data_IF_994127133243
#
_entry.id   IF_994127133243
#
_cell.length_a   1.000
_cell.length_b   1.000
_cell.length_c   1.000
_cell.angle_alpha   90.00
_cell.angle_beta   90.00
_cell.angle_gamma   90.00
#
_symmetry.space_group_name_H-M   'P 1'
#
loop_
_entity.id
_entity.type
_entity.pdbx_description
1 polymer ?
#
# COMPACT_ATOMS: atom_id res chain seq x y z
N UNK A 1 42.67 56.26 36.41
CA UNK A 1 42.13 54.79 37.12
C UNK A 1 41.34 53.87 37.25
N UNK A 2 41.05 52.99 36.35
CA UNK A 2 40.05 52.78 35.79
C UNK A 2 39.94 51.22 37.13
N UNK A 3 38.81 51.37 38.39
CA UNK A 3 38.34 50.53 39.13
C UNK A 3 37.71 49.31 38.23
N UNK A 4 38.25 48.22 38.47
CA UNK A 4 37.72 46.89 37.82
C UNK A 4 36.73 46.41 38.34
N UNK A 5 35.90 46.13 37.92
CA UNK A 5 34.30 45.50 38.25
C UNK A 5 34.51 44.49 38.99
N UNK A 6 33.64 44.74 40.38
CA UNK A 6 34.05 43.41 41.20
C UNK A 6 33.02 41.72 40.58
N UNK A 7 33.63 40.67 40.52
CA UNK A 7 33.43 39.57 40.06
C UNK A 7 32.84 38.80 41.26
N UNK A 8 31.42 38.95 41.12
CA UNK A 8 30.33 38.23 41.96
C UNK A 8 30.00 37.10 41.34
N UNK A 9 30.94 35.61 42.25
CA UNK A 9 30.55 34.69 41.64
C UNK A 9 29.29 34.02 42.82
N UNK A 10 28.59 33.44 42.11
CA UNK A 10 27.53 32.39 43.21
C UNK A 10 27.79 30.74 43.07
N UNK A 11 29.16 30.78 43.60
CA UNK A 11 29.25 29.80 43.76
C UNK A 11 29.12 28.77 45.26
N UNK A 12 28.01 28.86 45.27
CA UNK A 12 27.10 28.31 46.72
C UNK A 12 25.98 27.74 45.54
N UNK A 13 25.00 28.50 44.70
CA UNK A 13 24.40 27.76 43.48
C UNK A 13 25.19 26.64 42.89
N UNK A 14 26.33 27.08 42.56
CA UNK A 14 27.16 26.03 42.06
C UNK A 14 27.19 24.88 41.85
N UNK A 15 28.04 24.90 43.43
CA UNK A 15 28.01 23.83 44.40
C UNK A 15 27.01 22.85 44.71
N UNK A 16 25.79 23.60 44.94
CA UNK A 16 24.42 22.91 44.97
C UNK A 16 23.77 22.04 43.87
N UNK A 17 23.96 22.64 42.30
CA UNK A 17 24.16 21.98 41.36
C UNK A 17 24.78 20.72 40.81
N UNK A 18 26.88 21.02 41.24
CA UNK A 18 27.38 19.84 41.13
C UNK A 18 27.18 19.21 42.22
N UNK A 19 26.36 18.87 43.19
CA UNK A 19 26.27 18.16 44.78
C UNK A 19 24.64 17.44 44.29
N UNK A 20 23.73 18.06 43.53
CA UNK A 20 22.35 17.35 43.51
C UNK A 20 22.41 16.84 41.58
N UNK A 21 22.87 17.54 41.06
CA UNK A 21 22.61 17.08 39.45
C UNK A 21 23.72 15.80 38.95
N UNK A 22 23.40 14.69 39.13
CA UNK A 22 23.84 13.90 38.72
C UNK A 22 24.24 13.54 37.00
N UNK A 23 24.82 14.43 36.78
CA UNK A 23 25.32 14.10 35.10
C UNK A 23 25.41 12.84 34.94
N UNK A 24 26.35 12.20 35.39
CA UNK A 24 27.27 11.21 35.36
C UNK A 24 25.83 9.92 35.24
N UNK A 25 24.80 10.16 36.16
CA UNK A 25 23.49 9.01 35.77
C UNK A 25 22.62 9.75 34.64
N UNK A 26 22.52 10.75 34.28
CA UNK A 26 21.94 10.78 32.84
C UNK A 26 22.93 10.39 31.39
N UNK A 27 24.17 10.66 31.66
CA UNK A 27 24.77 9.94 30.99
C UNK A 27 25.10 8.49 30.71
N UNK A 28 24.90 7.94 31.46
CA UNK A 28 24.38 6.57 31.55
C UNK A 28 23.96 6.22 31.06
N UNK A 29 22.40 6.79 31.27
CA UNK A 29 21.26 6.35 30.97
C UNK A 29 20.84 6.62 30.04
N UNK A 30 21.49 7.91 29.27
CA UNK A 30 21.46 7.97 27.52
C UNK A 30 22.18 7.30 27.27
N UNK A 31 23.40 6.88 27.60
CA UNK A 31 24.29 5.55 26.43
C UNK A 31 23.47 4.40 26.38
N UNK A 32 23.01 3.92 27.86
CA UNK A 32 21.73 2.42 27.30
C UNK A 32 20.75 3.20 26.59
N UNK A 33 19.90 4.03 26.69
CA UNK A 33 19.27 4.43 25.67
C UNK A 33 19.45 3.91 24.30
N UNK A 34 20.41 4.79 23.51
CA UNK A 34 21.45 4.87 22.44
C UNK A 34 21.99 3.44 22.20
N UNK A 35 22.36 2.77 23.31
CA UNK A 35 22.34 1.21 22.96
C UNK A 35 21.61 0.25 22.43
N UNK A 36 20.20 0.31 23.20
CA UNK A 36 18.94 0.11 22.79
C UNK A 36 18.71 -0.10 21.51
N UNK A 37 18.54 1.50 21.61
CA UNK A 37 18.03 2.15 20.52
C UNK A 37 18.67 1.95 19.17
N UNK A 38 20.11 1.51 19.18
CA UNK A 38 20.87 0.62 17.61
C UNK A 38 20.45 -0.50 18.04
N UNK A 39 20.12 -1.22 19.03
CA UNK A 39 19.93 -2.97 19.01
C UNK A 39 18.66 -3.25 18.35
N UNK A 40 17.16 -2.17 18.69
CA UNK A 40 16.20 -2.31 18.32
C UNK A 40 16.10 -1.84 16.30
N UNK A 41 16.97 -0.73 15.69
CA UNK A 41 16.89 -0.48 15.09
C UNK A 41 17.52 -1.94 14.00
N UNK A 42 18.47 -2.82 14.18
CA UNK A 42 18.91 -3.61 14.13
C UNK A 42 18.20 -4.76 13.70
N UNK A 43 17.26 -5.13 14.75
CA UNK A 43 15.99 -5.81 14.94
C UNK A 43 15.24 -6.10 13.73
N UNK A 44 14.51 -4.48 14.04
CA UNK A 44 13.71 -3.94 12.67
C UNK A 44 14.36 -4.37 11.33
N UNK A 45 15.38 -4.18 11.07
CA UNK A 45 16.15 -4.29 9.86
C UNK A 45 15.97 -5.91 9.16
N UNK A 46 16.22 -6.82 10.24
CA UNK A 46 16.34 -8.41 10.42
C UNK A 46 14.83 -8.58 9.98
N UNK A 47 14.02 -8.27 10.78
CA UNK A 47 12.70 -8.41 10.59
C UNK A 47 12.28 -7.75 9.40
N UNK A 48 12.42 -7.11 8.93
CA UNK A 48 12.18 -6.22 7.46
C UNK A 48 12.59 -7.38 6.37
N UNK A 49 14.19 -7.46 6.81
CA UNK A 49 14.53 -8.29 5.78
C UNK A 49 13.57 -9.68 5.55
N UNK A 50 13.40 -10.58 6.40
CA UNK A 50 12.02 -11.52 6.56
C UNK A 50 11.37 -11.46 6.15
N UNK A 51 10.32 -10.62 6.25
CA UNK A 51 9.06 -10.12 5.67
C UNK A 51 9.81 -9.89 4.27
N UNK A 52 10.28 -9.37 3.85
CA UNK A 52 10.97 -9.32 1.84
C UNK A 52 10.85 -10.89 1.81
N UNK A 53 11.98 -11.51 2.54
CA UNK A 53 12.04 -13.00 2.13
C UNK A 53 11.03 -13.70 1.86
N UNK A 54 9.77 -13.63 2.82
CA UNK A 54 8.54 -14.62 3.09
C UNK A 54 7.61 -13.75 2.08
N UNK A 55 7.88 -12.86 1.76
CA UNK A 55 6.61 -12.18 0.75
C UNK A 55 6.75 -13.07 -0.71
N UNK A 56 8.71 -13.33 -0.93
CA UNK A 56 8.94 -13.99 -2.45
C UNK A 56 8.73 -15.17 -2.20
N UNK A 57 8.74 -15.81 -1.24
CA UNK A 57 8.37 -17.29 -0.98
C UNK A 57 6.91 -17.29 -1.47
N UNK A 58 5.78 -16.27 -0.87
CA UNK A 58 4.34 -16.53 -1.19
C UNK A 58 3.93 -16.43 -2.47
N UNK A 59 4.74 -14.99 -3.09
CA UNK A 59 4.73 -14.52 -4.13
C UNK A 59 5.06 -16.02 -5.31
N UNK A 60 5.95 -17.10 -4.87
CA UNK A 60 6.39 -17.76 -6.07
C UNK A 60 5.88 -19.04 -5.30
N UNK A 61 5.59 -19.27 -4.60
CA UNK A 61 4.31 -20.48 -4.06
C UNK A 61 3.05 -20.44 -5.30
N UNK A 62 2.32 -19.11 -4.72
CA UNK A 62 1.51 -18.68 -5.41
C UNK A 62 1.78 -18.75 -7.16
N UNK A 63 2.35 -18.23 -7.54
CA UNK A 63 2.76 -18.29 -9.25
C UNK A 63 2.42 -19.85 -9.39
N UNK A 64 3.13 -20.74 -8.46
CA UNK A 64 3.25 -22.01 -8.95
C UNK A 64 1.83 -22.89 -8.64
N UNK A 65 0.58 -22.45 -8.23
CA UNK A 65 -0.49 -23.39 -8.08
C UNK A 65 -1.22 -23.15 -8.89
N UNK A 66 -1.67 -23.62 -9.83
CA UNK A 66 -3.14 -23.23 -11.34
C UNK A 66 -3.94 -23.01 -10.55
N UNK A 67 -4.46 -23.66 -9.58
CA UNK A 67 -5.49 -23.38 -8.89
C UNK A 67 -5.91 -22.03 -7.92
N UNK A 68 -4.61 -20.90 -8.39
CA UNK A 68 -5.15 -19.54 -8.08
C UNK A 68 -5.64 -18.52 -9.17
N UNK A 69 -4.54 -19.20 -10.41
CA UNK A 69 -4.87 -18.67 -11.89
C UNK A 69 -6.67 -18.44 -12.23
N UNK A 70 -6.60 -20.03 -11.46
CA UNK A 70 -8.39 -20.20 -11.96
C UNK A 70 -9.23 -19.34 -10.55
N UNK A 71 -9.12 -19.47 -9.59
CA UNK A 71 -9.63 -18.53 -8.24
C UNK A 71 -9.73 -17.12 -8.82
N UNK A 72 -8.23 -16.16 -9.37
CA UNK A 72 -8.36 -15.06 -10.01
C UNK A 72 -9.52 -14.74 -11.50
N UNK A 73 -9.70 -15.72 -12.29
CA UNK A 73 -10.40 -16.04 -13.18
C UNK A 73 -11.92 -15.87 -12.90
N UNK A 74 -11.66 -16.64 -12.14
CA UNK A 74 -13.80 -16.93 -11.25
C UNK A 74 -13.80 -15.37 -10.54
N UNK A 75 -12.68 -14.66 -10.46
CA UNK A 75 -13.40 -13.38 -10.00
C UNK A 75 -13.85 -12.27 -11.48
N UNK A 76 -12.78 -12.16 -12.10
CA UNK A 76 -13.58 -11.40 -13.33
C UNK A 76 -14.81 -11.72 -13.98
N UNK A 77 -14.62 -13.13 -13.86
CA UNK A 77 -16.27 -14.02 -14.66
C UNK A 77 -17.52 -13.57 -13.38
N UNK A 78 -17.24 -13.32 -12.34
CA UNK A 78 -18.07 -13.24 -11.50
C UNK A 78 -18.50 -11.73 -11.44
N UNK A 79 -17.74 -10.99 -11.61
CA UNK A 79 -17.93 -9.63 -12.07
C UNK A 79 -18.94 -9.30 -13.24
N UNK A 80 -18.42 -10.01 -14.25
CA UNK A 80 -18.70 -10.13 -15.57
C UNK A 80 -20.20 -10.29 -15.49
N UNK A 81 -20.52 -11.81 -14.73
CA UNK A 81 -22.23 -12.19 -14.72
C UNK A 81 -22.52 -11.17 -14.08
N UNK A 82 -22.25 -10.98 -12.41
CA UNK A 82 -23.50 -10.41 -11.37
C UNK A 82 -23.17 -8.98 -11.28
N UNK A 83 -22.39 -8.33 -12.22
CA UNK A 83 -22.69 -6.75 -12.00
C UNK A 83 -22.58 -5.78 -13.33
N UNK A 84 -22.00 -6.91 -14.44
CA UNK A 84 -22.32 -6.38 -15.88
C UNK A 84 -23.16 -7.04 -16.63
N UNK A 85 -23.70 -8.27 -16.40
CA UNK A 85 -24.37 -9.15 -17.24
C UNK A 85 -24.31 -9.37 -18.47
N UNK A 86 -22.92 -9.66 -18.52
CA UNK A 86 -22.44 -9.87 -20.27
C UNK A 86 -21.60 -10.93 -20.18
N UNK A 87 -21.46 -11.83 -19.30
CA UNK A 87 -20.79 -13.42 -19.09
C UNK A 87 -20.72 -13.78 -20.22
N UNK A 88 -19.71 -14.58 -20.64
CA UNK A 88 -19.60 -15.75 -21.83
C UNK A 88 -19.70 -17.14 -21.53
N UNK A 89 -20.09 -18.11 -22.46
CA UNK A 89 -20.23 -19.46 -22.14
C UNK A 89 -18.42 -19.81 -21.54
N UNK A 90 -17.27 -19.60 -21.78
CA UNK A 90 -16.09 -19.65 -21.74
C UNK A 90 -16.15 -19.30 -19.97
N UNK A 91 -16.61 -17.87 -19.44
CA UNK A 91 -16.70 -17.46 -18.19
C UNK A 91 -17.77 -18.55 -17.63
N UNK A 92 -19.12 -18.77 -18.11
CA UNK A 92 -19.40 -20.15 -17.57
C UNK A 92 -19.29 -21.49 -16.73
N UNK A 93 -17.86 -21.46 -17.74
CA UNK A 93 -17.02 -22.92 -17.68
C UNK A 93 -16.24 -22.62 -16.47
N UNK A 94 -15.44 -21.93 -16.61
CA UNK A 94 -14.74 -20.99 -15.52
C UNK A 94 -15.60 -21.13 -13.93
N UNK A 95 -16.75 -20.67 -13.98
CA UNK A 95 -18.05 -20.72 -13.08
C UNK A 95 -18.09 -22.26 -12.56
N UNK A 96 -18.33 -23.14 -13.40
CA UNK A 96 -19.15 -24.62 -13.05
C UNK A 96 -17.79 -25.08 -12.73
N UNK A 97 -16.27 -24.89 -12.38
CA UNK A 97 -15.08 -25.63 -11.59
C UNK A 97 -15.06 -25.01 -10.19
N UNK A 98 -15.67 -24.40 -10.03
CA UNK A 98 -15.15 -23.65 -8.43
C UNK A 98 -16.44 -22.92 -7.54
N UNK A 99 -16.77 -23.89 -7.01
CA UNK A 99 -17.30 -23.25 -5.37
C UNK A 99 -16.46 -22.08 -4.50
N UNK A 100 -14.99 -21.85 -5.00
CA UNK A 100 -13.98 -21.32 -4.16
C UNK A 100 -14.27 -19.65 -4.01
N UNK A 101 -14.31 -19.61 -2.59
CA UNK A 101 -13.88 -17.95 -2.06
C UNK A 101 -13.11 -17.05 -2.85
N UNK A 102 -13.64 -16.46 -3.49
CA UNK A 102 -13.02 -15.33 -4.34
C UNK A 102 -12.35 -14.12 -3.35
N UNK A 103 -11.32 -14.07 -2.89
CA UNK A 103 -10.72 -12.82 -2.51
C UNK A 103 -10.67 -11.97 -3.82
N UNK A 104 -10.68 -10.22 -3.07
CA UNK A 104 -10.89 -9.28 -3.78
C UNK A 104 -10.42 -8.90 -4.88
N UNK A 105 -10.36 -7.65 -5.27
CA UNK A 105 -8.94 -7.08 -5.85
C UNK A 105 -7.58 -7.83 -5.94
N UNK A 106 -7.08 -8.46 -6.69
CA UNK A 106 -5.79 -8.26 -6.78
C UNK A 106 -5.18 -7.67 -8.34
N UNK A 107 -4.83 -6.58 -8.67
CA UNK A 107 -4.24 -5.84 -10.19
C UNK A 107 -3.53 -6.42 -10.27
N UNK A 108 -2.69 -7.11 -9.36
CA UNK A 108 -0.62 -7.64 -10.09
C UNK A 108 -1.03 -8.89 -10.72
N UNK A 109 -1.66 -10.11 -9.70
CA UNK A 109 -2.04 -11.27 -10.63
C UNK A 109 -3.78 -10.99 -11.53
N UNK A 110 -4.25 -10.43 -11.53
CA UNK A 110 -5.20 -10.50 -12.73
C UNK A 110 -4.86 -10.04 -13.82
N UNK A 111 -3.95 -8.96 -13.89
CA UNK A 111 -2.63 -8.54 -14.87
C UNK A 111 -1.90 -9.83 -15.39
N UNK A 112 -1.69 -10.92 -14.69
CA UNK A 112 -1.03 -12.06 -15.32
C UNK A 112 -2.08 -12.70 -16.47
N UNK A 113 -3.22 -12.62 -15.66
CA UNK A 113 -4.42 -13.23 -17.04
C UNK A 113 -4.29 -13.24 -18.14
N UNK A 114 -3.75 -11.49 -18.35
CA UNK A 114 -4.10 -11.06 -19.99
C UNK A 114 -2.30 -11.12 -20.69
N UNK A 115 -1.35 -12.11 -20.04
CA UNK A 115 -0.26 -12.61 -20.45
C UNK A 115 -0.33 -14.39 -21.00
N UNK A 116 1.06 -14.07 -21.92
CA UNK A 116 0.73 -15.80 -22.64
C UNK A 116 1.34 -16.32 -21.48
N UNK A 117 0.63 -17.84 -21.22
CA UNK A 117 -0.14 -18.73 -22.15
C UNK A 117 -1.48 -18.59 -22.53
N UNK A 118 -2.44 -18.20 -21.48
CA UNK A 118 -3.63 -18.44 -21.43
C UNK A 118 -4.33 -16.67 -21.11
N UNK A 119 -4.22 -15.89 -22.16
CA UNK A 119 -4.91 -15.03 -22.51
C UNK A 119 -6.32 -14.12 -22.87
N UNK A 120 -6.77 -14.21 -21.07
CA UNK A 120 -8.18 -13.03 -21.57
C UNK A 120 -7.66 -11.86 -22.26
N UNK A 121 -8.61 -12.09 -23.15
CA UNK A 121 -8.91 -10.57 -24.10
C UNK A 121 -9.96 -9.33 -23.74
N UNK A 122 -10.77 -9.65 -22.69
CA UNK A 122 -11.44 -8.70 -22.59
C UNK A 122 -11.27 -7.85 -21.52
N UNK A 123 -10.13 -6.94 -21.93
CA UNK A 123 -9.35 -5.88 -21.42
C UNK A 123 -9.82 -4.85 -20.56
N UNK A 124 -11.27 -4.17 -21.32
CA UNK A 124 -11.95 -3.34 -21.16
C UNK A 124 -12.76 -3.50 -19.28
N UNK A 125 -13.30 -5.24 -19.31
CA UNK A 125 -13.55 -5.41 -17.65
C UNK A 125 -12.48 -5.49 -16.61
N UNK A 126 -11.00 -5.44 -17.14
CA UNK A 126 -9.93 -5.35 -16.23
C UNK A 126 -9.86 -3.42 -16.35
N UNK A 127 -10.23 -2.81 -17.21
CA UNK A 127 -10.14 -1.24 -17.16
C UNK A 127 -10.84 -1.07 -16.02
N UNK A 128 -11.98 -1.64 -16.45
CA UNK A 128 -13.69 -1.14 -15.37
C UNK A 128 -13.34 -1.47 -13.52
N UNK A 129 -12.70 -2.60 -13.43
CA UNK A 129 -12.36 -2.89 -12.48
C UNK A 129 -10.64 -1.95 -11.72
N UNK A 130 -9.37 -1.98 -12.64
CA UNK A 130 -8.77 -1.32 -12.01
C UNK A 130 -8.58 0.45 -12.77
N UNK A 131 -9.26 0.60 -13.25
CA UNK A 131 -9.02 2.13 -13.69
C UNK A 131 -7.54 1.82 -15.24
N UNK A 132 -6.46 1.16 -14.92
CA UNK A 132 -5.68 1.13 -15.92
C UNK A 132 -5.51 -0.05 -16.98
N UNK A 133 -4.66 0.02 -18.11
CA UNK A 133 -4.50 -1.18 -18.51
C UNK A 133 -3.65 -2.51 -18.31
N UNK A 134 -3.83 -3.96 -18.02
CA UNK A 134 -2.95 -4.33 -17.58
C UNK A 134 -1.49 -4.36 -17.51
N UNK A 135 -1.05 -4.13 -18.81
CA UNK A 135 0.99 -4.66 -18.90
C UNK A 135 0.96 -3.08 -18.08
N UNK A 136 0.07 -1.74 -17.94
CA UNK A 136 0.29 -0.79 -17.01
C UNK A 136 0.66 -1.07 -15.45
N UNK A 137 -0.04 -1.72 -14.90
CA UNK A 137 -0.51 -2.18 -13.69
C UNK A 137 0.84 -3.02 -13.64
N UNK A 138 1.17 -4.10 -14.46
CA UNK A 138 2.04 -5.29 -14.57
C UNK A 138 3.81 -4.71 -14.33
N UNK A 139 3.98 -3.57 -15.31
CA UNK A 139 5.36 -3.39 -15.28
C UNK A 139 5.50 -1.96 -14.83
N UNK A 140 5.12 -1.00 -14.70
CA UNK A 140 4.96 0.52 -14.19
C UNK A 140 4.41 0.71 -12.65
N UNK A 141 3.61 0.01 -12.25
CA UNK A 141 2.93 0.25 -11.23
C UNK A 141 3.68 -0.70 -10.15
N UNK A 142 4.01 -0.29 -9.03
CA UNK A 142 5.10 -0.77 -8.05
C UNK A 142 4.48 -0.18 -6.87
N UNK A 143 4.28 0.87 -6.52
CA UNK A 143 4.36 1.26 -5.34
C UNK A 143 2.78 1.02 -4.85
N UNK A 144 3.25 0.50 -3.56
CA UNK A 144 2.26 -0.22 -2.80
C UNK A 144 0.64 0.37 -2.57
N UNK A 145 0.96 1.67 -2.26
CA UNK A 145 -0.19 2.58 -1.82
C UNK A 145 -1.21 2.53 -3.19
N UNK A 146 -0.68 2.33 -4.53
CA UNK A 146 -1.38 2.59 -5.83
C UNK A 146 -2.04 1.25 -5.76
N UNK A 147 -1.67 -0.26 -5.44
CA UNK A 147 -1.41 -0.95 -5.53
C UNK A 147 -2.84 -1.41 -4.48
N UNK A 148 -2.68 -1.22 -3.21
CA UNK A 148 -4.18 -1.39 -2.48
C UNK A 148 -4.87 -0.71 -2.76
N UNK A 149 -4.65 0.32 -3.59
CA UNK A 149 -6.06 1.27 -3.74
C UNK A 149 -6.93 1.04 -5.10
N UNK A 150 -6.24 0.77 -5.88
CA UNK A 150 -6.62 -0.16 -7.25
C UNK A 150 -7.81 -2.02 -6.73
N UNK A 151 -6.76 -2.55 -6.01
CA UNK A 151 -7.11 -3.49 -5.35
C UNK A 151 -8.44 -3.23 -4.42
N UNK A 152 -8.27 -2.64 -3.37
CA UNK A 152 -9.97 -1.63 -3.07
C UNK A 152 -11.33 -1.34 -4.00
N UNK A 153 -11.02 -0.29 -4.99
CA UNK A 153 -11.74 -0.06 -6.39
C UNK A 153 -12.30 -1.10 -6.45
N UNK A 154 -11.79 -2.43 -7.31
CA UNK A 154 -11.62 -3.36 -7.94
C UNK A 154 -12.68 -4.32 -7.15
N UNK A 155 -12.14 -4.69 -5.49
CA UNK A 155 -13.39 -5.35 -4.86
C UNK A 155 -14.67 -4.62 -4.14
N UNK A 156 -15.04 -3.31 -4.52
CA UNK A 156 -16.25 -2.62 -3.72
C UNK A 156 -16.99 -2.88 -5.00
N UNK A 157 -16.11 -2.76 -6.52
CA UNK A 157 -17.12 -2.20 -7.45
C UNK A 157 -17.54 -3.75 -7.96
N UNK A 158 -16.76 -4.78 -7.70
CA UNK A 158 -17.58 -6.27 -8.06
C UNK A 158 -18.39 -6.88 -7.06
N UNK A 159 -18.50 -6.35 -5.79
CA UNK A 159 -19.40 -6.46 -4.84
C UNK A 159 -20.86 -5.95 -4.81
N UNK A 160 -21.96 -6.92 -5.44
CA UNK A 160 -22.98 -6.71 -5.78
C UNK A 160 -23.77 -6.42 -4.19
N UNK A 161 -23.41 -6.56 -3.09
CA UNK A 161 -24.07 -6.22 -1.91
C UNK A 161 -23.51 -4.69 -1.29
N UNK A 162 -22.51 -4.26 -1.45
CA UNK A 162 -21.93 -2.99 -1.42
C UNK A 162 -22.56 -2.00 -2.11
N UNK A 163 -23.07 -0.69 -1.29
CA UNK A 163 -24.02 0.21 -1.97
C UNK A 163 -22.62 1.34 -1.82
N UNK A 164 -22.42 1.65 -3.49
CA UNK A 164 -20.94 2.82 -3.40
C UNK A 164 -21.63 3.73 -3.32
N UNK A 165 -20.94 4.86 -2.83
CA UNK A 165 -20.99 6.46 -2.91
C UNK A 165 -21.18 6.85 -4.28
N UNK A 166 -22.36 8.09 -4.46
CA UNK A 166 -22.48 8.68 -5.83
C UNK A 166 -21.27 9.31 -6.54
N UNK A 167 -20.13 9.47 -5.52
CA UNK A 167 -18.83 10.09 -5.96
C UNK A 167 -18.12 9.20 -6.19
N UNK A 168 -17.86 7.89 -5.86
CA UNK A 168 -17.29 6.49 -5.76
C UNK A 168 -16.27 6.71 -7.28
N UNK A 169 -16.99 6.56 -7.85
CA UNK A 169 -16.41 6.31 -9.32
C UNK A 169 -15.90 7.80 -10.08
N UNK A 170 -16.31 8.84 -9.61
CA UNK A 170 -15.80 9.87 -10.23
C UNK A 170 -14.04 10.11 -9.60
N UNK A 171 -14.77 10.19 -8.06
CA UNK A 171 -13.08 10.50 -7.26
C UNK A 171 -12.19 9.23 -7.70
N UNK A 172 -12.58 7.79 -8.08
CA UNK A 172 -11.18 6.98 -8.47
C UNK A 172 -11.25 7.29 -9.52
N UNK A 173 -11.94 8.15 -10.61
CA UNK A 173 -11.38 8.13 -11.98
C UNK A 173 -10.22 9.74 -12.22
N UNK A 174 -10.27 10.77 -11.18
CA UNK A 174 -9.54 11.60 -11.01
C UNK A 174 -8.35 11.20 -9.99
N UNK A 175 -8.54 9.95 -9.46
CA UNK A 175 -7.16 9.63 -9.00
C UNK A 175 -6.57 8.87 -9.68
N UNK A 176 -6.94 7.85 -11.00
CA UNK A 176 -6.18 7.39 -12.04
C UNK A 176 -5.82 8.58 -13.18
N UNK A 177 -6.73 9.94 -13.67
CA UNK A 177 -6.19 10.64 -14.46
C UNK A 177 -5.04 11.82 -13.50
N UNK A 178 -4.73 11.45 -12.22
CA UNK A 178 -3.41 12.77 -11.37
C UNK A 178 -2.50 11.36 -11.84
N UNK A 179 -2.91 10.34 -11.82
CA UNK A 179 -1.63 9.18 -11.62
C UNK A 179 -1.12 9.17 -12.90
N UNK A 180 -1.45 9.09 -14.01
CA UNK A 180 -1.13 8.93 -15.16
C UNK A 180 -0.56 10.46 -15.88
N UNK A 181 -1.33 11.73 -15.40
CA UNK A 181 -0.63 12.55 -15.24
C UNK A 181 0.97 13.39 -14.98
N UNK A 182 1.00 12.41 -13.85
CA UNK A 182 2.19 12.42 -13.01
C UNK A 182 3.36 11.34 -13.80
N UNK A 183 3.00 10.74 -14.67
CA UNK A 183 3.72 9.40 -15.55
C UNK A 183 3.65 8.42 -14.55
N UNK A 184 2.90 8.01 -13.67
CA UNK A 184 3.04 7.11 -12.36
C UNK A 184 3.69 7.32 -11.45
N UNK A 185 4.08 8.61 -10.81
CA UNK A 185 4.87 9.22 -9.97
C UNK A 185 5.05 7.47 -9.05
N UNK A 186 5.93 7.43 -8.53
CA UNK A 186 6.25 6.66 -7.40
C UNK A 186 6.38 7.43 -5.83
N UNK A 187 6.02 7.10 -5.06
CA UNK A 187 5.69 7.57 -3.92
C UNK A 187 5.65 9.04 -3.51
N UNK A 188 4.23 9.33 -4.45
CA UNK A 188 3.41 10.67 -4.43
C UNK A 188 3.03 10.85 -2.79
N UNK A 189 2.74 10.06 -1.52
CA UNK A 189 2.53 10.58 -0.59
C UNK A 189 3.55 10.65 0.38
N UNK A 190 4.89 10.67 0.11
CA UNK A 190 5.89 11.91 0.46
C UNK A 190 5.68 13.23 -0.07
N UNK A 191 4.95 13.86 -0.84
CA UNK A 191 4.24 15.19 -1.36
C UNK A 191 3.43 15.44 -0.78
N UNK A 192 2.59 15.74 -0.05
CA UNK A 192 1.68 16.38 0.50
C UNK A 192 0.58 17.24 -0.61
N UNK A 193 1.36 18.11 -1.25
CA UNK A 193 1.13 18.94 -2.11
C UNK A 193 0.93 17.91 -3.69
N UNK A 194 0.84 17.09 -3.86
CA UNK A 194 1.18 16.12 -5.47
C UNK A 194 -0.59 15.98 -5.46
N UNK A 195 -1.15 16.41 -6.49
CA UNK A 195 -2.24 16.01 -7.16
C UNK A 195 -2.72 14.72 -7.45
N UNK A 196 -2.00 13.51 -7.30
CA UNK A 196 -2.11 12.45 -6.91
C UNK A 196 -2.38 11.97 -5.48
N UNK A 197 -1.67 12.08 -4.63
CA UNK A 197 -1.93 12.91 -3.00
C UNK A 197 -3.24 13.08 -2.64
N UNK A 198 -3.40 14.51 -3.05
CA UNK A 198 -4.83 15.07 -2.84
C UNK A 198 -6.08 13.85 -3.26
N UNK A 199 -5.99 13.07 -5.03
CA UNK A 199 -7.01 12.29 -5.13
C UNK A 199 -6.96 11.06 -4.69
N UNK A 200 -5.70 10.44 -3.91
CA UNK A 200 -5.49 9.16 -3.33
C UNK A 200 -6.36 8.98 -1.99
N UNK A 201 -5.92 10.52 -1.24
CA UNK A 201 -6.82 10.35 0.03
C UNK A 201 -8.40 10.81 -0.08
N UNK A 202 -8.95 11.73 -1.10
CA UNK A 202 -10.22 11.73 -1.69
C UNK A 202 -10.61 10.43 -2.02
N UNK A 203 -10.23 9.70 -2.64
CA UNK A 203 -11.08 8.61 -2.98
C UNK A 203 -10.49 7.54 -2.09
N UNK A 204 -10.00 7.35 -1.15
CA UNK A 204 -9.56 6.09 0.03
C UNK A 204 -10.86 6.50 1.02
N UNK A 205 -11.07 7.96 1.24
CA UNK A 205 -11.87 8.54 2.05
C UNK A 205 -13.67 7.87 1.09
N UNK A 206 -13.76 7.88 0.08
CA UNK A 206 -14.70 7.70 0.30
C UNK A 206 -15.19 5.86 -0.48
N UNK A 207 -14.43 4.68 -0.16
CA UNK A 207 -13.96 3.53 0.00
C UNK A 207 -15.28 3.27 1.32
N UNK A 208 -15.89 1.79 0.76
CA UNK A 208 -16.63 1.18 1.96
C UNK A 208 -15.54 0.89 2.37
N UNK A 209 -16.20 0.40 4.32
CA UNK A 209 -15.35 0.20 5.18
C UNK A 209 -15.94 -1.59 5.50
#
# INVERSE_FOLDING_TARGET
MAKGNPRVTNTQAVRYIESHYDVQMFEDRFQAIEARLKATESRLADVENKAKLAECRISDLEGSVPDLKDVRNLFISTFKRDILFNDTETDKVIMRTGNRFVHGGDCKRDAELYEAPRLRRDFDIYIKLYGLYPSIVRYSISYRPTIELLNRHATAVADKNIELPTKFNDLFVNFIQALESSNFEEDYLANPRSNVTGAYWAFLQSCPK
#
